data_IF_594233132539
#
_entry.id   IF_594233132539
#
_cell.length_a   1.000
_cell.length_b   1.000
_cell.length_c   1.000
_cell.angle_alpha   90.00
_cell.angle_beta   90.00
_cell.angle_gamma   90.00
#
_symmetry.space_group_name_H-M   'P 1'
#
loop_
_entity.id
_entity.type
_entity.pdbx_description
1 polymer ?
#
# COMPACT_ATOMS: atom_id res chain seq x y z
N UNK A 1 26.71 -4.65 -14.58
CA UNK A 1 27.07 -2.80 -14.55
C UNK A 1 25.21 -2.56 -14.15
N UNK A 2 24.31 -2.96 -14.13
CA UNK A 2 22.72 -2.19 -13.59
C UNK A 2 22.84 -2.80 -11.59
N UNK A 3 23.36 -4.19 -11.77
CA UNK A 3 23.71 -4.78 -9.97
C UNK A 3 24.45 -4.13 -9.10
N UNK A 4 25.89 -3.27 -9.82
CA UNK A 4 26.71 -2.98 -8.93
C UNK A 4 26.17 -1.29 -8.80
N UNK A 5 25.27 -0.78 -9.21
CA UNK A 5 25.15 0.73 -9.38
C UNK A 5 23.69 0.83 -8.15
N UNK A 6 23.13 -0.34 -7.81
CA UNK A 6 22.05 -0.20 -7.07
C UNK A 6 22.94 -0.60 -5.47
N UNK A 7 23.94 -1.13 -5.66
CA UNK A 7 24.68 -1.11 -4.55
C UNK A 7 25.57 -0.17 -3.60
N UNK A 8 26.00 0.50 -4.87
CA UNK A 8 26.92 1.96 -4.20
C UNK A 8 25.98 3.24 -3.75
N UNK A 9 24.90 3.14 -3.98
CA UNK A 9 23.60 3.81 -3.50
C UNK A 9 23.14 3.96 -1.84
N UNK A 10 23.56 2.47 -1.40
CA UNK A 10 22.98 2.26 -0.70
C UNK A 10 25.11 2.65 0.63
N UNK A 11 25.93 2.63 -0.07
CA UNK A 11 27.05 2.06 0.59
C UNK A 11 27.31 3.83 0.74
N UNK A 12 27.13 4.93 0.00
CA UNK A 12 27.28 5.94 0.28
C UNK A 12 26.69 6.67 0.98
N UNK A 13 25.17 6.00 1.53
CA UNK A 13 24.47 6.81 2.59
C UNK A 13 24.72 6.11 3.94
N UNK A 14 25.44 5.23 4.26
CA UNK A 14 25.68 4.19 5.22
C UNK A 14 27.15 4.83 6.33
N UNK A 15 27.81 5.85 5.69
CA UNK A 15 29.48 6.59 6.04
C UNK A 15 28.86 7.72 7.43
N UNK A 16 27.76 8.05 6.71
CA UNK A 16 27.58 9.57 8.26
C UNK A 16 25.97 9.37 9.01
N UNK A 17 25.55 8.21 9.31
CA UNK A 17 24.44 7.75 9.66
C UNK A 17 24.72 7.08 10.80
N UNK A 18 23.88 7.76 12.46
CA UNK A 18 24.00 6.87 13.80
C UNK A 18 23.39 5.71 13.55
N UNK A 19 23.39 4.80 14.34
CA UNK A 19 22.82 3.38 14.47
C UNK A 19 21.43 3.73 14.84
N UNK A 20 21.02 4.66 15.67
CA UNK A 20 19.18 5.32 15.55
C UNK A 20 18.83 5.67 14.30
N UNK A 21 19.51 6.25 13.61
CA UNK A 21 18.55 6.75 12.14
C UNK A 21 18.69 5.55 10.88
N UNK A 22 19.78 4.84 11.00
CA UNK A 22 19.32 3.75 10.20
C UNK A 22 18.27 2.29 10.49
N UNK A 23 18.54 2.34 11.86
CA UNK A 23 17.23 1.20 12.36
C UNK A 23 15.46 1.89 12.35
N UNK A 24 15.75 3.48 12.28
CA UNK A 24 14.72 4.04 11.73
C UNK A 24 13.77 4.12 10.34
N UNK A 25 14.78 4.25 9.62
CA UNK A 25 14.44 4.42 8.20
C UNK A 25 14.36 2.47 8.01
N UNK A 26 14.81 1.33 7.99
CA UNK A 26 14.51 -0.05 8.66
C UNK A 26 13.17 -0.50 8.59
N UNK A 27 12.71 0.25 10.05
CA UNK A 27 11.77 -0.34 10.52
C UNK A 27 10.37 0.36 9.63
N UNK A 28 10.76 1.63 9.08
CA UNK A 28 9.69 2.68 8.65
C UNK A 28 9.16 2.24 7.32
N UNK A 29 10.51 1.49 6.56
CA UNK A 29 9.86 0.64 5.06
C UNK A 29 9.23 -1.07 5.89
N UNK A 30 9.77 -1.29 6.73
CA UNK A 30 8.91 -2.58 6.79
C UNK A 30 7.45 -2.35 6.96
N UNK A 31 7.63 -1.69 7.96
CA UNK A 31 6.16 -1.25 8.18
C UNK A 31 5.07 -0.67 7.83
N UNK A 32 5.54 -0.14 6.68
CA UNK A 32 4.72 0.57 5.39
C UNK A 32 4.45 -0.61 4.44
N UNK A 33 5.30 -1.54 4.50
CA UNK A 33 5.51 -2.49 2.68
C UNK A 33 4.51 -3.45 3.66
N UNK A 34 4.39 -4.23 5.09
CA UNK A 34 3.66 -5.05 5.49
C UNK A 34 2.69 -4.59 5.62
N UNK A 35 2.01 -3.14 5.60
CA UNK A 35 0.55 -2.93 5.89
C UNK A 35 0.16 -2.91 4.90
N UNK A 36 0.68 -2.41 3.88
CA UNK A 36 0.36 -2.44 2.47
C UNK A 36 0.01 -3.82 1.81
N UNK A 37 0.66 -4.89 2.34
CA UNK A 37 0.74 -5.98 1.91
C UNK A 37 -0.51 -6.73 2.41
N UNK A 38 -0.76 -6.54 3.70
CA UNK A 38 -2.24 -7.30 4.73
C UNK A 38 -3.59 -6.27 3.91
N UNK A 39 -3.44 -4.89 3.95
CA UNK A 39 -4.94 -4.37 3.16
C UNK A 39 -4.79 -4.75 1.48
N UNK A 40 -3.57 -4.88 0.88
CA UNK A 40 -4.00 -5.50 -0.32
C UNK A 40 -4.72 -6.96 -0.41
N UNK A 41 -4.05 -7.97 0.58
CA UNK A 41 -4.75 -9.35 0.50
C UNK A 41 -6.18 -9.10 0.79
N UNK A 42 -6.42 -8.50 1.77
CA UNK A 42 -7.94 -7.72 2.61
C UNK A 42 -8.51 -7.75 1.60
N UNK A 43 -8.16 -6.56 0.91
CA UNK A 43 -8.84 -6.27 -0.48
C UNK A 43 -9.50 -7.08 -1.28
N UNK A 44 -8.01 -7.77 -1.36
CA UNK A 44 -8.10 -8.90 -2.75
C UNK A 44 -9.31 -10.14 -2.38
N UNK A 45 -9.74 -10.19 -1.23
CA UNK A 45 -10.36 -11.30 -0.73
C UNK A 45 -11.94 -10.76 -0.57
N UNK A 46 -11.86 -9.34 -0.15
CA UNK A 46 -13.41 -8.54 0.15
C UNK A 46 -13.75 -8.93 -1.67
N UNK A 47 -13.14 -8.12 -2.17
CA UNK A 47 -13.20 -7.88 -3.85
C UNK A 47 -13.41 -9.20 -5.02
N UNK A 48 -13.07 -10.12 -4.92
CA UNK A 48 -13.40 -11.11 -5.56
C UNK A 48 -14.41 -11.93 -4.89
N UNK A 49 -14.75 -12.00 -3.89
CA UNK A 49 -16.39 -12.57 -3.22
C UNK A 49 -17.42 -11.37 -3.82
N UNK A 50 -17.24 -10.11 -3.94
CA UNK A 50 -18.21 -9.35 -4.41
C UNK A 50 -18.40 -9.31 -5.59
N UNK A 51 -17.29 -9.83 -6.72
CA UNK A 51 -17.45 -9.53 -7.95
C UNK A 51 -17.95 -10.95 -8.48
N UNK A 52 -17.59 -12.24 -7.81
CA UNK A 52 -18.58 -13.49 -7.67
C UNK A 52 -19.64 -13.60 -7.77
N UNK A 53 -20.59 -12.86 -6.80
CA UNK A 53 -21.45 -12.52 -6.09
C UNK A 53 -22.64 -12.05 -7.35
N UNK A 54 -21.51 -10.93 -8.09
CA UNK A 54 -21.94 -10.28 -9.04
C UNK A 54 -22.44 -10.66 -10.16
N UNK A 55 -21.60 -11.54 -10.42
CA UNK A 55 -21.24 -12.33 -11.75
C UNK A 55 -22.15 -13.87 -12.04
N UNK A 56 -22.88 -14.21 -10.43
CA UNK A 56 -23.67 -15.61 -10.11
C UNK A 56 -25.14 -14.61 -10.51
N UNK A 57 -25.22 -13.32 -10.05
CA UNK A 57 -26.68 -12.46 -10.02
C UNK A 57 -27.06 -12.09 -11.57
N UNK A 58 -25.73 -11.39 -12.11
CA UNK A 58 -26.05 -11.18 -13.97
C UNK A 58 -26.00 -12.53 -14.38
N UNK A 59 -25.91 -13.61 -14.55
CA UNK A 59 -25.90 -14.74 -15.38
C UNK A 59 -27.18 -15.52 -14.79
N UNK A 60 -27.82 -15.61 -13.46
CA UNK A 60 -29.30 -15.78 -13.25
C UNK A 60 -30.19 -14.60 -13.85
N UNK A 61 -30.10 -13.29 -13.80
CA UNK A 61 -31.16 -12.16 -14.44
C UNK A 61 -30.28 -11.13 -15.43
N UNK A 62 -29.93 -11.34 -16.71
CA UNK A 62 -29.34 -10.73 -17.79
C UNK A 62 -29.31 -8.82 -17.92
N UNK A 63 -31.24 -9.16 -17.55
CA UNK A 63 -31.72 -7.84 -18.22
C UNK A 63 -31.27 -6.55 -16.69
N UNK A 64 -31.02 -7.47 -15.45
CA UNK A 64 -30.65 -6.44 -14.23
C UNK A 64 -29.31 -6.17 -14.44
N UNK A 65 -28.18 -6.47 -15.33
CA UNK A 65 -26.70 -6.64 -15.26
C UNK A 65 -26.47 -4.80 -15.03
N UNK A 66 -26.97 -3.74 -15.80
CA UNK A 66 -26.79 -2.47 -15.80
C UNK A 66 -26.44 -2.12 -14.25
N UNK A 67 -27.48 -2.82 -13.16
CA UNK A 67 -27.69 -2.38 -11.89
C UNK A 67 -27.10 -2.98 -10.89
N UNK A 68 -26.98 -3.80 -10.82
CA UNK A 68 -25.55 -4.89 -10.35
C UNK A 68 -23.97 -4.34 -10.69
N UNK A 69 -24.11 -4.52 -11.46
CA UNK A 69 -22.65 -3.47 -12.12
C UNK A 69 -22.26 -2.29 -10.91
N UNK A 70 -23.49 -1.70 -11.26
CA UNK A 70 -23.47 0.15 -10.47
C UNK A 70 -23.13 -0.14 -8.82
N UNK A 71 -24.00 -1.32 -8.61
CA UNK A 71 -24.31 -1.32 -7.28
C UNK A 71 -22.40 -2.36 -6.60
N UNK A 72 -22.03 -3.18 -7.60
CA UNK A 72 -20.87 -3.64 -7.42
C UNK A 72 -19.56 -2.71 -7.61
N UNK A 73 -19.47 -1.97 -8.84
CA UNK A 73 -18.85 -0.96 -8.83
C UNK A 73 -18.46 0.27 -7.24
N UNK A 74 -19.77 0.43 -6.80
CA UNK A 74 -19.83 1.72 -5.17
C UNK A 74 -19.44 0.50 -4.34
N UNK A 75 -19.56 -0.79 -3.88
CA UNK A 75 -18.91 -1.62 -3.13
C UNK A 75 -17.32 -1.72 -2.95
N UNK A 76 -16.95 -2.15 -4.43
CA UNK A 76 -15.48 -2.19 -4.81
C UNK A 76 -14.69 -1.09 -4.37
N UNK A 77 -15.23 0.41 -4.74
CA UNK A 77 -14.51 1.85 -4.84
C UNK A 77 -14.81 1.44 -3.07
N UNK A 78 -15.77 1.45 -2.26
CA UNK A 78 -15.56 1.90 -0.60
C UNK A 78 -14.68 0.47 -0.15
N UNK A 79 -14.40 -0.53 -0.26
CA UNK A 79 -13.73 -1.75 -0.63
C UNK A 79 -12.32 -1.12 -0.26
N UNK A 80 -11.59 -0.79 -1.73
CA UNK A 80 -10.93 0.28 -1.79
C UNK A 80 -10.26 1.24 -1.19
N UNK A 81 -11.18 2.11 -0.80
CA UNK A 81 -10.95 3.10 -0.10
C UNK A 81 -9.92 2.85 1.46
N UNK A 82 -10.73 1.56 1.67
CA UNK A 82 -9.53 0.96 2.29
C UNK A 82 -8.21 0.49 2.46
N UNK A 83 -7.47 0.25 1.25
CA UNK A 83 -6.47 -0.03 0.70
C UNK A 83 -5.89 1.67 0.51
N UNK A 84 -6.67 2.25 -0.16
CA UNK A 84 -5.73 3.71 -0.50
C UNK A 84 -5.57 4.28 1.03
N UNK A 85 -5.86 4.19 2.07
CA UNK A 85 -6.14 4.69 3.25
C UNK A 85 -4.43 4.22 3.94
N UNK A 86 -3.90 3.00 3.77
CA UNK A 86 -2.94 2.64 4.24
C UNK A 86 -1.91 2.63 2.96
N UNK A 87 -2.59 3.28 2.14
CA UNK A 87 -1.51 3.29 1.22
C UNK A 87 -0.76 5.05 1.22
N UNK A 88 -2.10 5.63 1.81
CA UNK A 88 -1.62 7.30 2.04
C UNK A 88 -0.85 7.07 2.97
N UNK A 89 -0.43 6.12 4.13
CA UNK A 89 0.03 6.21 5.47
C UNK A 89 1.15 5.87 5.07
N UNK A 90 1.39 4.61 4.21
CA UNK A 90 2.58 4.17 3.74
C UNK A 90 3.33 5.38 2.51
N UNK A 91 2.66 6.37 2.31
CA UNK A 91 3.30 7.18 1.17
C UNK A 91 4.17 8.34 2.02
N UNK A 92 3.10 8.35 3.51
CA UNK A 92 3.56 9.38 4.38
C UNK A 92 4.86 8.96 4.78
N UNK A 93 4.84 7.71 5.53
CA UNK A 93 6.09 7.36 6.29
C UNK A 93 7.45 7.13 4.86
N UNK A 94 6.96 6.62 3.90
CA UNK A 94 8.09 6.91 3.01
C UNK A 94 8.87 8.11 2.78
N UNK A 95 7.60 9.49 1.94
CA UNK A 95 8.15 10.74 1.63
C UNK A 95 8.12 11.85 2.06
N UNK A 96 7.09 11.78 3.11
CA UNK A 96 6.53 12.88 4.39
C UNK A 96 6.93 12.37 5.70
N UNK A 97 7.63 11.72 6.08
CA UNK A 97 7.33 11.21 7.19
C UNK A 97 7.82 11.85 9.05
N UNK A 98 6.77 12.38 9.34
CA UNK A 98 6.87 13.40 10.29
C UNK A 98 8.06 13.30 11.55
N UNK A 99 8.55 12.08 11.29
CA UNK A 99 9.62 11.72 12.75
C UNK A 99 11.20 12.15 12.41
N UNK A 100 11.45 12.47 11.26
CA UNK A 100 12.66 12.73 10.60
C UNK A 100 13.72 13.69 11.32
N UNK A 101 12.64 15.05 11.56
CA UNK A 101 13.47 16.21 12.32
C UNK A 101 13.52 15.59 13.73
N UNK A 102 13.32 14.39 14.34
CA UNK A 102 13.65 14.38 15.55
C UNK A 102 15.24 13.05 15.92
N UNK A 103 14.97 12.44 14.23
CA UNK A 103 16.05 11.34 14.75
C UNK A 103 17.36 11.93 13.48
N UNK A 104 16.91 12.70 12.71
CA UNK A 104 17.75 13.23 11.76
C UNK A 104 18.27 14.99 11.98
N UNK A 105 18.64 15.28 13.02
CA UNK A 105 19.43 16.95 13.76
C UNK A 105 19.45 17.71 12.60
N UNK A 106 18.97 18.78 12.05
CA UNK A 106 19.44 19.01 10.29
C UNK A 106 18.75 18.85 9.07
N UNK A 107 17.97 17.65 9.07
CA UNK A 107 16.95 17.74 8.16
C UNK A 107 15.78 18.14 7.79
#
# INVERSE_FOLDING_TARGET
MVLIAFGSQVAFAAEGAKPESSTFFVVSVLTGGFAMAIASGAAAIGQSRAIASAMEAIGRQPAAAPQIQVAMIIGLALIESLAIYVLLVALIIFFANPFIKYIVPGA
#
